data_IF_216671772631
#
_entry.id   IF_216671772631
#
_cell.length_a   1.000
_cell.length_b   1.000
_cell.length_c   1.000
_cell.angle_alpha   90.00
_cell.angle_beta   90.00
_cell.angle_gamma   90.00
#
_symmetry.space_group_name_H-M   'P 1'
#
loop_
_entity.id
_entity.type
_entity.pdbx_description
1 polymer ?
#
# COMPACT_ATOMS: atom_id res chain seq x y z
N UNK A 1 -54.55 -6.04 -36.30
CA UNK A 1 -53.37 -5.78 -36.60
C UNK A 1 -53.19 -4.84 -36.93
N UNK A 2 -52.08 -3.44 -36.47
CA UNK A 2 -50.97 -4.38 -36.18
C UNK A 2 -50.82 -3.66 -34.67
N UNK A 3 -49.43 -4.18 -33.75
CA UNK A 3 -49.00 -3.75 -32.35
C UNK A 3 -47.82 -2.92 -32.81
N UNK A 4 -47.70 -1.87 -31.76
CA UNK A 4 -46.20 -0.92 -31.94
C UNK A 4 -45.90 -1.29 -30.45
N UNK A 5 -45.10 -2.22 -30.46
CA UNK A 5 -44.25 -2.37 -29.62
C UNK A 5 -43.02 -1.58 -29.44
N UNK A 6 -42.75 -0.39 -28.75
CA UNK A 6 -41.82 0.52 -28.88
C UNK A 6 -40.27 -0.50 -28.61
N UNK A 7 -39.64 -0.53 -29.16
CA UNK A 7 -38.16 -1.44 -29.23
C UNK A 7 -37.67 -0.34 -27.73
N UNK A 8 -37.32 -0.49 -26.70
CA UNK A 8 -36.73 0.07 -26.32
C UNK A 8 -35.02 0.04 -26.83
N UNK A 9 -34.63 0.84 -27.23
CA UNK A 9 -32.80 1.12 -27.71
C UNK A 9 -32.11 0.77 -26.23
N UNK A 10 -31.79 -0.19 -25.66
CA UNK A 10 -31.46 -0.68 -24.99
C UNK A 10 -29.51 0.08 -24.99
N UNK A 11 -29.06 1.28 -24.56
CA UNK A 11 -27.89 1.20 -24.42
C UNK A 11 -26.75 0.48 -23.59
N UNK A 12 -26.71 -0.90 -23.87
CA UNK A 12 -25.59 -1.49 -23.62
C UNK A 12 -24.37 -0.66 -23.40
N UNK A 13 -23.90 -0.58 -21.69
CA UNK A 13 -22.54 0.01 -21.92
C UNK A 13 -22.97 -0.28 -19.82
N UNK A 14 -21.72 -0.82 -19.41
CA UNK A 14 -20.39 -0.71 -19.36
C UNK A 14 -20.00 -2.74 -19.30
N UNK A 15 -19.15 -2.85 -19.86
CA UNK A 15 -18.38 -4.03 -19.84
C UNK A 15 -17.64 -4.09 -18.66
N UNK A 16 -18.52 -5.21 -17.90
CA UNK A 16 -18.42 -5.55 -16.38
C UNK A 16 -16.15 -5.48 -16.48
N UNK A 17 -15.76 -5.02 -16.04
CA UNK A 17 -14.29 -4.76 -15.63
C UNK A 17 -14.41 -5.86 -14.86
N UNK A 18 -13.45 -6.94 -15.50
CA UNK A 18 -13.15 -7.95 -14.34
C UNK A 18 -13.18 -7.48 -12.83
N UNK A 19 -13.75 -8.09 -12.19
CA UNK A 19 -13.13 -7.90 -10.90
C UNK A 19 -12.35 -8.05 -9.92
N UNK A 20 -11.20 -7.62 -10.50
CA UNK A 20 -9.53 -7.84 -10.15
C UNK A 20 -9.93 -8.42 -8.87
N UNK A 21 -9.83 -10.16 -8.24
CA UNK A 21 -10.12 -10.22 -7.15
C UNK A 21 -8.76 -9.86 -6.23
N UNK A 22 -9.80 -8.73 -5.51
CA UNK A 22 -8.55 -7.33 -4.55
C UNK A 22 -8.22 -8.21 -3.19
N UNK A 23 -7.04 -9.17 -3.72
CA UNK A 23 -6.48 -9.72 -2.38
C UNK A 23 -6.59 -8.25 -1.39
N UNK A 24 -7.18 -8.15 -0.40
CA UNK A 24 -7.32 -7.43 0.35
C UNK A 24 -6.20 -7.38 1.43
N UNK A 25 -4.92 -6.33 1.04
CA UNK A 25 -3.60 -6.20 1.45
C UNK A 25 -4.04 -5.51 3.12
N UNK A 26 -4.01 -6.92 3.85
CA UNK A 26 -3.78 -6.65 5.60
C UNK A 26 -3.00 -5.39 5.68
N UNK A 27 -3.50 -3.87 5.90
CA UNK A 27 -2.63 -2.85 6.11
C UNK A 27 -1.52 -3.11 7.34
N UNK A 28 -2.02 -3.91 8.62
CA UNK A 28 -1.38 -4.40 9.57
C UNK A 28 -0.72 -4.99 9.17
N UNK A 29 -0.05 -6.32 8.53
CA UNK A 29 0.92 -7.09 7.69
C UNK A 29 1.70 -6.55 7.28
N UNK A 30 1.88 -5.22 6.80
CA UNK A 30 2.77 -4.65 5.66
C UNK A 30 4.34 -4.17 6.55
N UNK A 31 4.64 -4.60 5.69
CA UNK A 31 6.35 -4.16 6.21
C UNK A 31 6.69 -3.10 6.40
N UNK A 32 6.82 -2.10 7.08
CA UNK A 32 7.48 -0.84 7.18
C UNK A 32 8.58 -0.48 6.94
N UNK A 33 9.90 -1.66 7.10
CA UNK A 33 11.06 -1.10 7.14
C UNK A 33 11.46 -0.81 5.55
N UNK A 34 11.99 0.32 5.39
CA UNK A 34 12.11 0.95 3.75
C UNK A 34 12.75 -0.17 3.21
N UNK A 35 14.23 -0.50 4.02
CA UNK A 35 14.85 -1.61 3.51
C UNK A 35 14.45 -3.25 3.21
N UNK A 36 12.91 -3.50 3.42
CA UNK A 36 12.39 -4.84 3.60
C UNK A 36 11.32 -4.73 2.87
N UNK A 37 10.37 -3.59 3.28
CA UNK A 37 9.54 -3.56 2.40
C UNK A 37 9.09 -3.95 0.52
N UNK A 38 8.11 -4.27 -0.03
CA UNK A 38 8.41 -4.40 -1.23
C UNK A 38 7.92 -2.79 -1.77
N UNK A 39 8.18 -2.67 -2.97
CA UNK A 39 8.19 -1.34 -3.52
C UNK A 39 6.90 -1.11 -3.93
N UNK A 40 6.15 -0.29 -3.85
CA UNK A 40 5.13 0.26 -4.57
C UNK A 40 4.00 0.05 -5.91
N UNK A 41 5.32 0.16 -6.24
CA UNK A 41 5.22 -0.62 -7.90
C UNK A 41 5.12 -2.31 -8.19
N UNK A 42 6.15 -2.73 -7.05
CA UNK A 42 5.72 -4.55 -7.15
C UNK A 42 3.63 -4.77 -6.78
N UNK A 43 3.37 -3.88 -6.62
CA UNK A 43 1.63 -4.52 -5.94
C UNK A 43 0.69 -4.01 -7.10
N UNK A 44 -0.19 -4.40 -6.86
CA UNK A 44 -1.16 -4.33 -8.18
C UNK A 44 -2.12 -2.94 -8.12
N UNK A 45 -2.03 -2.43 -9.43
CA UNK A 45 -2.58 -0.55 -9.52
C UNK A 45 -3.43 -0.53 -8.96
N UNK A 46 -4.63 -1.33 -8.57
CA UNK A 46 -5.94 -1.24 -7.74
C UNK A 46 -5.76 -0.72 -5.69
N UNK A 47 -4.39 -1.45 -6.13
CA UNK A 47 -3.89 -1.62 -4.41
C UNK A 47 -2.72 -0.41 -3.73
N UNK A 48 -1.90 0.08 -5.16
CA UNK A 48 -0.68 0.74 -4.84
C UNK A 48 -1.38 2.30 -3.77
N UNK A 49 -2.46 2.47 -4.38
CA UNK A 49 -2.95 3.75 -3.37
C UNK A 49 -3.12 3.88 -1.82
N UNK A 50 -4.01 2.24 -1.62
CA UNK A 50 -4.26 1.86 -0.51
C UNK A 50 -2.65 1.91 0.49
N UNK A 51 -2.22 0.96 0.04
CA UNK A 51 -0.44 0.89 0.44
C UNK A 51 0.07 2.29 1.05
N UNK A 52 0.41 2.81 -0.49
CA UNK A 52 0.60 4.73 -0.11
C UNK A 52 0.52 4.94 1.24
N UNK A 53 -1.07 5.22 0.95
CA UNK A 53 -1.77 5.35 2.09
C UNK A 53 -1.63 5.11 3.41
N UNK A 54 -1.53 3.84 3.73
CA UNK A 54 -1.07 2.82 5.08
C UNK A 54 -0.04 3.49 5.28
N UNK A 55 1.43 3.83 4.34
CA UNK A 55 2.89 4.29 4.76
C UNK A 55 2.94 5.59 5.26
N UNK A 56 1.82 6.61 4.99
CA UNK A 56 1.96 7.81 5.26
C UNK A 56 0.80 7.89 6.46
N UNK A 57 0.25 7.06 6.61
CA UNK A 57 -0.94 7.22 7.91
C UNK A 57 0.09 6.88 9.01
N UNK A 58 1.27 5.67 8.96
CA UNK A 58 1.60 4.76 10.13
C UNK A 58 2.84 6.23 10.07
N UNK A 59 2.80 6.93 9.34
CA UNK A 59 4.30 8.00 9.84
C UNK A 59 5.65 7.32 9.79
N UNK A 60 6.50 8.61 10.16
CA UNK A 60 7.97 7.92 9.38
C UNK A 60 8.45 6.83 10.68
N UNK A 61 9.28 5.76 9.75
CA UNK A 61 9.66 4.53 10.72
C UNK A 61 10.87 4.78 11.62
N UNK A 62 10.85 4.97 12.65
CA UNK A 62 12.11 4.87 13.49
C UNK A 62 12.13 3.45 14.28
N UNK A 63 13.06 2.88 14.00
CA UNK A 63 13.40 1.29 14.82
C UNK A 63 13.61 1.51 16.10
N UNK A 64 13.05 0.95 17.43
CA UNK A 64 13.41 1.51 18.50
C UNK A 64 14.38 -0.22 18.54
N UNK A 65 15.78 0.49 19.45
CA UNK A 65 16.59 -0.77 19.44
C UNK A 65 16.59 -0.48 21.10
N UNK A 66 16.22 -1.78 21.86
CA UNK A 66 16.68 -1.61 23.32
C UNK A 66 18.72 -1.07 23.21
N UNK A 67 19.06 -1.47 22.56
CA UNK A 67 20.53 -0.46 22.84
C UNK A 67 21.28 -0.08 20.99
N UNK A 68 21.42 0.97 20.32
CA UNK A 68 22.00 1.15 18.99
C UNK A 68 23.18 0.72 19.45
N UNK A 69 23.78 0.10 18.11
CA UNK A 69 24.82 -0.08 18.31
C UNK A 69 25.89 1.29 18.16
N UNK A 70 27.21 0.82 18.64
CA UNK A 70 28.18 2.17 19.31
C UNK A 70 28.82 2.40 17.46
N UNK A 71 29.24 3.61 16.93
CA UNK A 71 30.02 3.96 15.84
C UNK A 71 30.78 5.10 15.92
N UNK A 72 32.02 4.51 15.22
CA UNK A 72 33.27 5.54 15.39
C UNK A 72 34.51 5.45 16.00
N UNK A 73 35.43 6.41 16.33
CA UNK A 73 36.88 5.67 16.27
C UNK A 73 36.67 4.80 17.58
N UNK A 74 37.97 4.15 18.20
CA UNK A 74 37.96 3.72 19.49
C UNK A 74 37.76 4.10 20.81
N UNK A 75 38.15 5.71 20.89
CA UNK A 75 38.71 6.84 21.37
C UNK A 75 37.35 7.85 21.94
N UNK A 76 36.05 7.78 20.70
CA UNK A 76 34.89 8.34 20.64
C UNK A 76 33.67 7.85 20.02
N UNK A 77 33.40 6.58 20.66
CA UNK A 77 32.14 5.81 20.01
C UNK A 77 31.00 6.99 20.59
N UNK A 78 30.31 6.90 19.18
CA UNK A 78 28.69 7.73 19.88
C UNK A 78 27.14 6.57 18.83
N UNK A 79 26.24 6.63 19.82
CA UNK A 79 25.30 6.16 19.40
C UNK A 79 24.25 6.86 19.50
N UNK A 80 22.85 6.42 18.52
CA UNK A 80 21.55 7.22 19.02
C UNK A 80 21.08 6.73 20.33
N UNK A 81 21.09 8.29 21.10
CA UNK A 81 19.99 7.84 21.52
C UNK A 81 18.58 8.48 22.20
N UNK A 82 17.95 7.49 22.28
CA UNK A 82 16.26 7.99 22.16
C UNK A 82 15.79 9.04 23.19
N UNK A 83 15.05 10.19 23.17
CA UNK A 83 15.00 10.96 24.07
C UNK A 83 13.93 11.23 24.77
#
# INVERSE_FOLDING_TARGET
MPNVSAATSQFDRPLKVPKVENEEIDISSLERDPGLRRQISEYPTEQRDKVRRAYIMAGPYQPRLGKYPLSGVANHLRSFQES
#
